data_IF_396057293378
#
_entry.id   IF_396057293378
#
_cell.length_a   1.000
_cell.length_b   1.000
_cell.length_c   1.000
_cell.angle_alpha   90.00
_cell.angle_beta   90.00
_cell.angle_gamma   90.00
#
_symmetry.space_group_name_H-M   'P 1'
#
loop_
_entity.id
_entity.type
_entity.pdbx_description
1 polymer ?
#
# COMPACT_ATOMS: atom_id res chain seq x y z
N UNK A 1 33.01 -4.00 15.29
CA UNK A 1 32.88 -4.61 14.35
C UNK A 1 31.06 -4.40 13.54
N UNK A 2 31.70 -3.78 12.53
CA UNK A 2 30.68 -3.17 11.73
C UNK A 2 29.22 -4.13 11.31
N UNK A 3 28.19 -3.11 11.63
CA UNK A 3 26.73 -4.02 11.00
C UNK A 3 26.85 -4.05 9.68
N UNK A 4 26.16 -4.69 8.88
CA UNK A 4 25.73 -4.55 7.55
C UNK A 4 24.53 -4.33 7.42
N UNK A 5 24.93 -3.20 6.57
CA UNK A 5 24.08 -1.92 5.96
C UNK A 5 23.37 -2.65 4.57
N UNK A 6 21.84 -2.07 5.21
CA UNK A 6 20.95 -3.01 3.88
C UNK A 6 21.66 -1.80 2.77
N UNK A 7 22.15 -2.79 2.01
CA UNK A 7 22.32 -1.78 0.51
C UNK A 7 21.16 -1.23 -0.44
N UNK A 8 21.55 0.16 -0.19
CA UNK A 8 20.62 1.25 -0.78
C UNK A 8 20.42 1.08 -2.69
N UNK A 9 20.90 -0.16 -3.55
CA UNK A 9 20.68 -0.63 -4.74
C UNK A 9 19.33 0.63 -5.53
N UNK A 10 19.39 1.83 -5.54
CA UNK A 10 18.12 2.42 -6.28
C UNK A 10 19.25 2.53 -7.70
N UNK A 11 19.44 1.18 -8.50
CA UNK A 11 19.47 1.01 -9.59
C UNK A 11 18.60 1.48 -11.29
N UNK A 12 18.18 2.75 -11.05
CA UNK A 12 17.49 3.98 -12.19
C UNK A 12 16.12 3.22 -12.37
N UNK A 13 15.84 2.29 -11.62
CA UNK A 13 14.68 1.68 -12.03
C UNK A 13 13.29 2.21 -12.27
N UNK A 14 12.74 2.48 -13.52
CA UNK A 14 11.16 3.25 -13.73
C UNK A 14 10.33 2.50 -12.60
N UNK A 15 9.85 3.64 -11.43
CA UNK A 15 9.14 2.69 -10.86
C UNK A 15 7.51 3.60 -11.46
N UNK A 16 7.10 2.50 -12.09
CA UNK A 16 5.91 2.77 -12.46
C UNK A 16 5.54 2.34 -13.56
N UNK A 17 4.40 2.12 -14.23
CA UNK A 17 3.86 1.80 -16.03
C UNK A 17 3.92 2.77 -16.83
N UNK A 18 4.34 4.21 -16.46
CA UNK A 18 4.23 5.73 -16.88
C UNK A 18 5.56 6.41 -16.60
N UNK A 19 5.93 7.11 -17.17
CA UNK A 19 6.50 8.96 -17.05
C UNK A 19 5.88 9.29 -15.94
N UNK A 20 6.74 10.15 -14.58
CA UNK A 20 6.30 11.04 -13.93
C UNK A 20 5.68 11.75 -14.96
N UNK A 21 4.28 12.81 -14.20
CA UNK A 21 3.77 13.74 -14.32
C UNK A 21 5.11 14.73 -13.64
N UNK A 22 5.49 15.29 -12.94
CA UNK A 22 6.68 16.03 -12.37
C UNK A 22 7.30 15.43 -11.81
N UNK A 23 8.84 16.24 -11.81
CA UNK A 23 9.87 15.64 -11.33
C UNK A 23 10.79 16.88 -10.09
N UNK A 24 9.41 17.90 -10.36
CA UNK A 24 9.91 18.98 -9.69
C UNK A 24 9.96 19.15 -8.50
N UNK A 25 10.89 19.44 -7.50
CA UNK A 25 11.10 19.68 -6.10
C UNK A 25 10.28 20.26 -5.22
N UNK A 26 10.30 20.24 -3.92
CA UNK A 26 9.48 21.08 -3.00
C UNK A 26 10.29 22.27 -3.16
N UNK A 27 9.01 23.66 -2.74
CA UNK A 27 9.96 25.10 -2.65
C UNK A 27 10.01 24.67 -0.93
N UNK A 28 10.10 25.87 -0.63
CA UNK A 28 10.11 26.28 1.08
C UNK A 28 8.93 26.28 1.59
N UNK A 29 7.97 27.27 0.64
CA UNK A 29 6.70 26.93 1.22
C UNK A 29 6.07 25.55 1.24
N UNK A 30 6.35 24.92 0.49
CA UNK A 30 5.55 23.31 0.52
C UNK A 30 6.48 22.48 1.78
N UNK A 31 7.40 22.73 2.04
CA UNK A 31 7.85 22.30 3.67
C UNK A 31 7.27 22.60 4.99
N UNK A 32 6.75 24.11 4.56
CA UNK A 32 5.98 24.80 6.12
C UNK A 32 4.88 24.14 6.01
N UNK A 33 4.04 23.74 4.81
CA UNK A 33 2.77 23.15 4.42
C UNK A 33 2.81 22.07 5.49
N UNK A 34 3.96 20.94 4.54
CA UNK A 34 4.18 19.43 5.18
C UNK A 34 4.26 19.47 6.53
N UNK A 35 4.70 20.57 7.55
CA UNK A 35 5.19 20.10 8.47
C UNK A 35 3.64 20.91 9.02
N UNK A 36 2.88 21.28 8.26
CA UNK A 36 1.84 22.29 9.09
C UNK A 36 0.84 20.80 9.00
N UNK A 37 0.77 19.87 7.89
CA UNK A 37 -0.02 18.62 8.12
C UNK A 37 0.40 17.75 8.54
N UNK A 38 1.80 17.54 8.95
CA UNK A 38 2.29 16.19 10.10
C UNK A 38 1.74 16.77 11.30
N UNK A 39 1.88 18.06 11.96
CA UNK A 39 1.31 18.61 12.83
C UNK A 39 0.24 17.77 13.08
N UNK A 40 -1.27 18.02 12.13
CA UNK A 40 -2.13 17.93 12.26
C UNK A 40 -2.26 16.73 12.27
N UNK A 41 -2.26 15.81 11.85
CA UNK A 41 -1.89 14.22 11.87
C UNK A 41 -1.32 14.05 13.06
N UNK A 42 -0.44 14.41 13.84
CA UNK A 42 0.02 13.76 15.10
C UNK A 42 -1.04 14.56 16.19
N UNK A 43 -1.40 15.51 15.71
CA UNK A 43 -2.67 16.13 16.66
C UNK A 43 -4.13 15.58 17.10
N UNK A 44 -4.47 14.84 15.59
CA UNK A 44 -5.28 14.12 15.73
C UNK A 44 -4.70 12.41 16.47
N UNK A 45 -4.50 12.42 16.82
CA UNK A 45 -3.92 10.91 17.12
C UNK A 45 -3.93 9.72 16.64
N UNK A 46 -3.25 10.26 14.94
CA UNK A 46 -2.86 9.24 13.88
C UNK A 46 -1.58 8.65 13.95
N UNK A 47 -0.68 9.03 14.65
CA UNK A 47 0.52 8.56 15.20
C UNK A 47 0.38 7.92 16.58
N UNK A 48 1.15 6.14 16.52
CA UNK A 48 1.39 5.79 17.33
C UNK A 48 2.36 5.91 18.19
N UNK A 49 2.13 6.15 19.68
CA UNK A 49 2.92 6.35 20.51
C UNK A 49 3.92 5.37 20.61
N UNK A 50 5.00 5.45 21.11
CA UNK A 50 6.62 4.62 21.70
C UNK A 50 5.71 3.64 22.77
N UNK A 51 5.04 3.95 23.39
CA UNK A 51 4.48 2.19 24.48
C UNK A 51 3.42 1.71 23.83
N UNK A 52 2.41 2.54 22.84
CA UNK A 52 1.61 1.58 21.94
C UNK A 52 2.57 0.77 20.95
N UNK A 53 3.25 1.36 20.84
CA UNK A 53 4.50 1.02 19.33
C UNK A 53 4.93 -0.81 20.01
N UNK A 54 5.61 -0.42 21.30
CA UNK A 54 6.34 -1.54 22.03
C UNK A 54 5.22 -2.81 22.51
N UNK A 55 4.00 -1.84 23.22
CA UNK A 55 3.03 -3.08 23.54
C UNK A 55 2.56 -3.81 22.20
N UNK A 56 2.51 -3.15 20.85
CA UNK A 56 2.19 -3.81 19.66
C UNK A 56 3.09 -4.93 19.19
N UNK A 57 4.58 -4.69 19.78
CA UNK A 57 5.65 -5.69 19.11
C UNK A 57 5.37 -6.54 20.75
N UNK A 58 5.34 -6.80 21.58
CA UNK A 58 4.83 -7.35 22.64
C UNK A 58 4.32 -8.74 22.47
N UNK A 59 2.84 -7.97 22.06
CA UNK A 59 1.92 -8.62 21.26
C UNK A 59 2.18 -9.59 20.25
N UNK A 60 2.78 -9.11 19.01
CA UNK A 60 3.19 -9.26 17.69
C UNK A 60 4.45 -10.77 18.33
N UNK A 61 5.26 -10.68 18.99
CA UNK A 61 5.86 -11.60 19.91
C UNK A 61 5.69 -12.59 20.88
N UNK A 62 4.07 -12.39 21.29
CA UNK A 62 3.39 -13.54 21.84
C UNK A 62 2.83 -14.31 21.52
N UNK A 63 1.95 -13.74 19.87
CA UNK A 63 1.32 -14.48 18.99
C UNK A 63 2.50 -15.69 18.04
N UNK A 64 3.34 -14.97 18.38
CA UNK A 64 4.75 -15.97 17.55
C UNK A 64 5.08 -17.01 18.62
N UNK A 65 4.25 -17.01 19.95
CA UNK A 65 5.26 -18.02 21.01
C UNK A 65 4.32 -19.02 21.65
N UNK A 66 2.39 -18.68 21.82
CA UNK A 66 1.89 -19.37 22.49
C UNK A 66 0.58 -20.18 21.58
N UNK A 67 0.41 -20.02 20.87
CA UNK A 67 -0.65 -20.42 19.37
C UNK A 67 -0.24 -21.12 18.06
N UNK A 68 0.59 -20.11 17.47
CA UNK A 68 0.63 -20.25 15.88
C UNK A 68 1.63 -20.77 15.49
N UNK A 69 2.91 -20.83 16.47
CA UNK A 69 3.65 -22.09 16.14
C UNK A 69 4.10 -23.25 16.95
N UNK A 70 3.30 -22.88 18.26
CA UNK A 70 3.53 -24.83 18.79
C UNK A 70 2.42 -25.56 18.20
N UNK A 71 1.47 -25.16 17.17
CA UNK A 71 0.83 -25.97 16.10
C UNK A 71 1.36 -26.01 15.14
N UNK A 72 2.04 -25.18 14.62
CA UNK A 72 2.57 -25.35 13.07
C UNK A 72 3.96 -26.24 13.14
N UNK A 73 4.67 -25.73 14.32
CA UNK A 73 5.86 -26.85 14.54
C UNK A 73 5.51 -28.70 14.87
N UNK A 74 3.93 -28.02 15.40
CA UNK A 74 3.96 -29.77 15.00
C UNK A 74 3.16 -30.36 14.33
N UNK A 75 2.60 -30.00 13.29
CA UNK A 75 2.36 -30.12 11.88
C UNK A 75 3.70 -30.22 10.97
N UNK A 76 4.42 -29.49 11.26
CA UNK A 76 5.68 -29.10 10.27
C UNK A 76 6.75 -30.15 10.66
N UNK A 77 6.71 -30.72 12.54
CA UNK A 77 7.07 -32.09 12.39
C UNK A 77 7.07 -33.32 11.91
N UNK A 78 5.56 -33.18 11.65
CA UNK A 78 4.95 -34.66 10.62
C UNK A 78 5.42 -34.35 9.36
N UNK A 79 5.73 -33.80 9.11
CA UNK A 79 6.51 -33.95 7.35
C UNK A 79 7.41 -34.24 6.87
N UNK A 80 7.80 -35.39 6.23
CA UNK A 80 9.03 -36.16 6.21
C UNK A 80 9.66 -35.33 5.18
N UNK A 81 9.67 -34.18 4.80
CA UNK A 81 10.28 -33.06 3.58
C UNK A 81 10.85 -32.61 4.85
N UNK A 82 10.87 -32.12 6.03
CA UNK A 82 11.24 -30.96 6.89
C UNK A 82 12.91 -32.10 7.97
N UNK A 83 13.88 -31.72 7.38
CA UNK A 83 15.08 -32.63 8.04
C UNK A 83 15.37 -32.05 9.68
N UNK A 84 15.13 -30.79 9.84
CA UNK A 84 15.19 -29.92 11.17
C UNK A 84 14.90 -28.60 11.63
N UNK A 85 14.14 -28.43 12.40
CA UNK A 85 13.53 -26.95 13.15
C UNK A 85 14.61 -27.04 14.23
N UNK A 86 14.95 -25.87 14.37
CA UNK A 86 15.73 -24.66 15.80
C UNK A 86 14.34 -23.64 16.12
N UNK A 87 14.15 -23.79 17.17
CA UNK A 87 13.42 -22.72 17.39
C UNK A 87 14.57 -21.56 18.02
N UNK A 88 14.49 -20.70 18.11
CA UNK A 88 15.45 -19.51 18.30
C UNK A 88 14.84 -18.33 19.59
N UNK A 89 14.70 -19.26 20.79
CA UNK A 89 13.81 -18.38 22.07
C UNK A 89 14.61 -16.99 22.30
N UNK A 90 15.73 -16.56 22.23
CA UNK A 90 16.61 -15.93 22.67
C UNK A 90 16.74 -14.78 21.41
N UNK A 91 16.08 -14.71 20.71
CA UNK A 91 15.83 -13.28 20.17
C UNK A 91 14.88 -12.43 20.24
N UNK A 92 15.17 -11.16 20.06
CA UNK A 92 14.67 -9.73 20.91
C UNK A 92 13.27 -9.68 20.14
N UNK A 93 12.69 -10.61 19.11
CA UNK A 93 11.41 -10.88 18.63
C UNK A 93 11.78 -12.51 18.00
N UNK A 94 10.56 -13.06 19.12
CA UNK A 94 10.94 -14.45 18.52
C UNK A 94 10.55 -14.96 17.07
N UNK A 95 11.19 -15.70 16.46
CA UNK A 95 11.40 -16.02 15.48
C UNK A 95 11.27 -17.40 14.69
N UNK A 96 10.36 -18.30 14.43
CA UNK A 96 10.70 -19.44 13.66
C UNK A 96 11.23 -19.36 12.44
N UNK A 97 12.97 -19.48 12.58
CA UNK A 97 13.67 -19.21 11.54
C UNK A 97 13.24 -21.09 11.20
N UNK A 98 12.57 -21.25 9.72
CA UNK A 98 13.19 -22.16 8.99
C UNK A 98 14.27 -22.08 8.51
N UNK A 99 15.12 -23.19 8.91
CA UNK A 99 16.63 -23.49 7.72
C UNK A 99 16.27 -22.98 6.40
N UNK A 100 15.63 -22.18 5.99
CA UNK A 100 15.59 -21.70 4.54
C UNK A 100 14.91 -20.15 4.90
N UNK A 101 16.23 -19.83 3.89
CA UNK A 101 15.49 -18.22 3.71
C UNK A 101 13.91 -17.89 2.85
N UNK A 102 13.01 -18.56 3.17
CA UNK A 102 11.64 -18.21 3.36
C UNK A 102 11.27 -16.74 2.82
N UNK A 103 12.00 -16.33 1.29
CA UNK A 103 10.94 -14.82 1.01
C UNK A 103 10.08 -15.25 0.37
N UNK A 104 9.01 -14.66 1.57
CA UNK A 104 7.38 -14.56 0.92
C UNK A 104 7.04 -13.75 -0.59
N UNK A 105 8.15 -12.95 -0.54
CA UNK A 105 7.81 -12.17 -2.12
C UNK A 105 8.25 -12.96 -3.35
N UNK A 106 8.65 -14.21 -3.19
CA UNK A 106 8.71 -14.90 -4.71
C UNK A 106 8.20 -15.77 -4.93
N UNK A 107 7.53 -15.60 -6.32
CA UNK A 107 6.31 -16.46 -7.19
C UNK A 107 6.24 -18.03 -6.85
N UNK A 108 7.31 -18.73 -6.31
CA UNK A 108 7.54 -20.21 -5.96
C UNK A 108 6.60 -20.66 -5.21
N UNK A 109 6.82 -19.48 -3.82
CA UNK A 109 5.74 -20.00 -2.51
C UNK A 109 4.31 -20.21 -2.90
N UNK A 110 3.69 -19.66 -4.05
CA UNK A 110 2.40 -20.05 -4.63
C UNK A 110 2.08 -21.23 -5.45
N UNK A 111 3.96 -22.15 -5.81
CA UNK A 111 3.20 -23.18 -5.67
C UNK A 111 2.34 -24.00 -5.47
N UNK A 112 1.52 -25.15 -6.22
CA UNK A 112 0.77 -26.00 -5.62
C UNK A 112 -0.04 -25.13 -4.17
N UNK A 113 -0.02 -24.53 -4.09
CA UNK A 113 -1.22 -23.26 -3.06
C UNK A 113 -2.34 -23.64 -3.63
N UNK A 114 -4.06 -24.02 -2.79
CA UNK A 114 -4.67 -23.98 -2.92
C UNK A 114 -5.57 -22.31 -2.78
N UNK A 115 -6.62 -21.68 -3.75
CA UNK A 115 -6.83 -20.54 -3.58
C UNK A 115 -6.67 -20.00 -2.32
N UNK A 116 -7.62 -20.53 -1.61
CA UNK A 116 -7.56 -20.13 -0.53
C UNK A 116 -5.96 -19.30 0.50
N UNK A 117 -5.59 -20.23 0.28
CA UNK A 117 -3.69 -19.97 0.65
C UNK A 117 -2.84 -18.86 -0.29
N UNK A 118 -2.96 -19.06 -1.42
CA UNK A 118 -2.79 -17.84 -2.28
C UNK A 118 -3.53 -15.91 -2.14
N UNK A 119 -4.64 -16.34 -1.88
CA UNK A 119 -5.03 -14.95 -1.09
C UNK A 119 -4.91 -14.78 0.08
N UNK A 120 -4.40 -15.39 1.06
CA UNK A 120 -3.51 -14.88 2.31
C UNK A 120 -2.05 -14.54 1.98
N UNK A 121 -1.80 -15.58 1.07
CA UNK A 121 -0.03 -15.23 1.29
C UNK A 121 0.04 -13.76 0.12
N UNK A 122 -1.21 -13.52 -0.74
CA UNK A 122 -0.86 -12.03 -1.24
C UNK A 122 -1.17 -11.03 -0.72
N UNK A 123 -1.87 -11.12 0.71
CA UNK A 123 -2.09 -10.56 1.18
C UNK A 123 -0.68 -9.02 2.09
N UNK A 124 0.52 -9.86 2.14
CA UNK A 124 1.53 -9.63 2.67
C UNK A 124 2.55 -9.47 1.52
N UNK A 125 2.49 -10.23 0.60
CA UNK A 125 2.96 -10.37 -0.84
C UNK A 125 2.99 -8.00 -1.53
N UNK A 126 1.76 -8.12 -1.47
CA UNK A 126 0.99 -6.46 -1.69
C UNK A 126 1.81 -5.57 -1.07
N UNK A 127 1.91 -5.75 -0.04
CA UNK A 127 2.09 -4.52 0.62
C UNK A 127 3.93 -4.59 0.60
N UNK A 128 4.55 -5.55 1.05
CA UNK A 128 5.81 -5.39 0.66
C UNK A 128 6.05 -4.73 -1.10
N UNK A 129 5.38 -5.47 -2.02
CA UNK A 129 6.03 -4.58 -3.16
C UNK A 129 5.24 -3.58 -3.45
N UNK A 130 3.83 -2.43 -2.95
CA UNK A 130 3.57 -1.72 -2.39
C UNK A 130 4.99 -0.79 -1.99
N UNK A 131 6.18 -1.29 -0.96
CA UNK A 131 6.96 -0.14 -0.24
C UNK A 131 8.14 -0.57 -1.23
N UNK A 132 8.48 -1.02 -2.08
CA UNK A 132 9.46 -1.22 -3.50
C UNK A 132 8.98 -0.71 -4.41
N UNK A 133 7.91 0.24 -4.79
CA UNK A 133 7.50 0.16 -5.78
C UNK A 133 7.03 1.86 -5.44
N UNK A 134 7.30 2.45 -4.04
CA UNK A 134 7.20 4.10 -4.04
C UNK A 134 8.64 4.79 -3.97
N UNK A 135 8.70 6.19 -4.58
CA UNK A 135 9.99 6.58 -4.39
C UNK A 135 10.43 7.07 -2.88
N UNK A 136 9.94 7.37 -1.94
CA UNK A 136 9.93 7.84 -0.88
C UNK A 136 9.05 7.18 -0.10
N UNK A 137 9.36 6.06 1.12
CA UNK A 137 8.38 5.43 2.22
C UNK A 137 7.17 6.01 3.02
N UNK A 138 9.04 7.36 3.42
CA UNK A 138 8.05 8.20 4.48
C UNK A 138 7.01 9.38 4.28
N UNK A 139 7.13 9.84 2.89
CA UNK A 139 5.82 10.37 2.24
C UNK A 139 5.14 9.66 2.09
N UNK A 140 4.54 8.65 1.27
CA UNK A 140 4.14 7.22 0.83
C UNK A 140 3.16 7.35 2.22
N UNK A 141 3.85 7.46 3.54
CA UNK A 141 2.83 6.53 4.63
C UNK A 141 2.38 8.12 5.54
N UNK A 142 2.80 8.95 5.39
CA UNK A 142 2.58 10.33 5.58
C UNK A 142 0.99 10.79 4.97
N UNK A 143 1.51 10.75 3.51
CA UNK A 143 0.35 11.09 2.26
C UNK A 143 -0.71 9.82 3.15
N UNK A 144 -0.82 8.19 3.02
CA UNK A 144 -1.63 7.73 3.18
C UNK A 144 -2.61 7.71 4.77
N UNK A 145 -1.92 8.08 5.92
CA UNK A 145 -2.67 8.50 7.22
C UNK A 145 -2.99 9.46 6.71
N UNK A 146 -3.12 10.30 6.22
CA UNK A 146 -4.03 11.54 5.55
C UNK A 146 -5.24 11.44 5.16
N UNK A 147 -5.11 10.08 3.85
CA UNK A 147 -6.16 9.81 3.06
C UNK A 147 -6.68 8.71 3.57
N UNK A 148 -6.49 8.46 4.79
CA UNK A 148 -7.00 6.95 5.28
C UNK A 148 -8.03 7.60 6.71
N UNK A 149 -7.32 8.93 7.13
CA UNK A 149 -8.47 9.89 7.92
C UNK A 149 -9.23 10.58 6.98
N UNK A 150 -9.42 11.21 6.08
CA UNK A 150 -10.23 12.00 5.23
C UNK A 150 -10.73 11.12 4.46
N UNK A 151 -10.74 9.64 4.22
CA UNK A 151 -11.77 8.45 3.77
C UNK A 151 -12.53 8.47 4.42
N UNK A 152 -12.11 7.84 5.75
CA UNK A 152 -13.10 8.01 6.89
C UNK A 152 -13.84 8.51 7.15
N UNK A 153 -13.37 9.58 7.38
CA UNK A 153 -14.22 11.28 7.79
C UNK A 153 -15.60 11.98 6.86
N UNK A 154 -15.48 11.26 5.36
CA UNK A 154 -16.07 11.11 4.33
C UNK A 154 -16.69 10.31 4.35
N UNK A 155 -16.87 9.22 5.20
CA UNK A 155 -17.52 7.94 4.71
C UNK A 155 -17.68 7.29 3.74
N UNK A 156 -16.51 7.09 3.09
CA UNK A 156 -16.30 6.82 1.83
C UNK A 156 -15.14 5.50 1.95
N UNK A 157 -15.07 4.91 3.21
CA UNK A 157 -13.86 4.25 4.16
C UNK A 157 -14.59 2.62 4.16
N UNK A 158 -14.96 1.84 3.40
CA UNK A 158 -15.42 0.23 3.62
C UNK A 158 -15.34 -0.45 2.73
N UNK A 159 -15.12 -1.68 2.28
CA UNK A 159 -14.68 -2.62 1.52
C UNK A 159 -15.74 -3.60 1.04
N UNK A 160 -16.71 -3.69 2.82
CA UNK A 160 -17.63 -4.19 2.64
C UNK A 160 -19.16 -3.62 1.88
N UNK A 161 -19.14 -2.40 2.76
CA UNK A 161 -19.95 -1.23 1.57
C UNK A 161 -20.11 -0.88 0.36
N UNK A 162 -18.99 -1.27 0.00
CA UNK A 162 -19.28 -1.15 -1.94
C UNK A 162 -17.97 0.27 -2.05
N UNK A 163 -17.47 0.59 -0.82
CA UNK A 163 -16.58 1.50 -0.79
C UNK A 163 -14.87 0.93 -0.72
N UNK A 164 -14.24 1.92 -0.86
CA UNK A 164 -12.49 1.75 -0.94
C UNK A 164 -11.95 1.32 0.56
N UNK A 165 -11.01 -0.07 0.73
CA UNK A 165 -10.86 -0.75 1.91
C UNK A 165 -9.41 0.21 1.87
N UNK A 166 -8.81 -0.37 3.22
CA UNK A 166 -7.25 0.16 3.15
C UNK A 166 -6.32 -0.18 2.41
N UNK A 167 -5.93 -1.14 1.87
CA UNK A 167 -5.07 -1.36 0.34
C UNK A 167 -5.30 -0.91 -0.99
N UNK A 168 -6.94 -0.87 -0.92
CA UNK A 168 -7.11 0.31 -2.28
C UNK A 168 -6.78 1.56 -2.10
N UNK A 169 -6.90 1.93 -0.53
CA UNK A 169 -6.52 3.86 -0.60
C UNK A 169 -4.74 3.32 -0.62
N UNK A 170 -4.22 2.89 -0.39
CA UNK A 170 -2.70 2.71 -0.50
C UNK A 170 -1.99 2.41 -1.36
N UNK A 171 -2.71 1.14 -2.72
CA UNK A 171 -2.35 1.49 -4.06
C UNK A 171 -2.40 2.91 -4.52
N UNK A 172 -3.71 3.65 -4.43
CA UNK A 172 -4.23 4.53 -4.85
C UNK A 172 -2.88 6.01 -4.27
N UNK A 173 -2.48 6.01 -3.24
CA UNK A 173 -1.47 6.89 -3.28
C UNK A 173 -0.04 6.29 -3.58
N UNK A 174 0.40 5.34 -3.47
CA UNK A 174 1.30 4.98 -4.44
C UNK A 174 1.80 5.33 -5.45
N UNK A 175 0.18 5.13 -6.36
CA UNK A 175 0.27 5.67 -7.70
C UNK A 175 0.68 7.05 -7.95
N UNK A 176 0.05 7.75 -7.18
CA UNK A 176 0.42 9.46 -6.74
C UNK A 176 1.85 9.92 -6.63
N UNK A 177 2.69 8.73 -5.77
CA UNK A 177 3.91 8.86 -5.26
C UNK A 177 5.13 8.46 -6.58
N UNK A 178 4.21 7.45 -7.94
CA UNK A 178 4.75 7.02 -8.62
C UNK A 178 5.04 8.38 -9.94
N UNK A 179 3.87 9.07 -9.41
CA UNK A 179 3.74 10.01 -10.61
C UNK A 179 4.45 11.59 -10.44
N UNK A 180 5.05 11.29 -8.94
CA UNK A 180 5.66 12.44 -8.35
C UNK A 180 6.63 12.76 -7.60
N UNK A 181 7.77 11.89 -8.21
CA UNK A 181 8.66 11.16 -7.06
C UNK A 181 9.48 12.09 -6.08
N UNK A 182 9.42 13.09 -6.67
CA UNK A 182 9.82 14.35 -5.56
C UNK A 182 9.11 15.03 -5.07
N UNK A 183 8.14 14.84 -4.67
CA UNK A 183 6.91 15.86 -3.75
C UNK A 183 6.97 15.10 -2.44
N UNK A 184 6.55 16.39 -1.49
CA UNK A 184 6.16 16.01 0.10
C UNK A 184 4.89 15.35 -0.07
N UNK A 185 4.28 15.12 1.23
CA UNK A 185 3.28 14.82 1.25
C UNK A 185 1.58 15.91 1.54
N UNK A 186 2.14 17.21 1.26
CA UNK A 186 0.93 18.53 1.43
C UNK A 186 0.99 18.18 -0.30
N UNK A 187 1.68 18.39 -1.13
CA UNK A 187 1.61 18.31 -2.54
C UNK A 187 1.20 17.01 -2.82
N UNK A 188 1.37 15.76 -2.52
CA UNK A 188 1.18 14.40 -2.85
C UNK A 188 -0.44 14.58 -2.47
N UNK A 189 -1.15 15.18 -1.14
CA UNK A 189 -2.49 14.85 -1.00
C UNK A 189 -3.01 15.88 -2.50
N UNK A 190 -2.87 17.02 -2.35
CA UNK A 190 -3.44 17.78 -3.73
C UNK A 190 -3.18 17.15 -4.23
N UNK A 191 -2.20 16.70 -5.07
CA UNK A 191 -1.98 15.81 -6.60
C UNK A 191 -2.92 14.65 -6.74
N UNK A 192 -3.28 13.72 -5.52
CA UNK A 192 -4.15 12.71 -5.44
C UNK A 192 -5.45 13.06 -6.20
N UNK A 193 -5.69 14.62 -5.83
CA UNK A 193 -7.31 14.37 -5.73
C UNK A 193 -7.54 15.19 -7.22
N UNK A 194 -6.67 15.97 -7.87
CA UNK A 194 -6.51 16.61 -8.66
C UNK A 194 -6.83 15.76 -9.92
N UNK A 195 -5.44 14.07 -9.94
CA UNK A 195 -5.40 13.24 -10.89
C UNK A 195 -6.69 12.28 -10.61
N UNK A 196 -6.90 11.73 -9.35
CA UNK A 196 -8.28 10.86 -9.04
C UNK A 196 -9.51 11.51 -9.78
N UNK A 197 -9.89 12.84 -9.79
CA UNK A 197 -11.15 13.88 -10.17
C UNK A 197 -10.69 13.34 -11.82
N UNK A 198 -9.88 13.62 -12.59
CA UNK A 198 -9.76 13.53 -13.66
C UNK A 198 -9.22 12.30 -14.51
N UNK A 199 -9.60 11.35 -13.70
CA UNK A 199 -9.05 9.48 -14.08
C UNK A 199 -10.55 8.91 -14.46
N UNK A 200 -10.34 8.81 -15.90
CA UNK A 200 -11.07 7.91 -16.69
C UNK A 200 -11.45 7.13 -16.17
N UNK A 201 -12.05 6.62 -15.62
CA UNK A 201 -12.96 5.12 -15.02
C UNK A 201 -13.82 4.78 -16.01
N UNK A 202 -13.35 3.28 -16.61
CA UNK A 202 -12.69 2.44 -15.31
C UNK A 202 -11.06 1.55 -16.22
N UNK A 203 -10.40 2.76 -16.52
CA UNK A 203 -9.14 2.73 -16.84
C UNK A 203 -8.61 1.88 -15.54
N UNK A 204 -7.84 1.01 -15.39
CA UNK A 204 -7.34 0.47 -14.69
C UNK A 204 -6.00 0.97 -13.96
N UNK A 205 -5.99 1.54 -12.15
CA UNK A 205 -4.90 1.51 -11.67
C UNK A 205 -4.00 0.89 -11.47
N UNK A 206 -2.93 1.47 -11.70
CA UNK A 206 -1.45 -0.35 -11.98
C UNK A 206 -0.14 0.48 -11.78
N UNK A 207 0.24 -0.50 -9.95
CA UNK A 207 2.17 0.04 -9.67
C UNK A 207 2.86 -0.26 -10.55
N UNK A 208 3.08 -1.47 -11.21
CA UNK A 208 3.68 -1.66 -12.41
C UNK A 208 2.75 -3.02 -13.52
N UNK A 209 3.29 -3.69 -14.47
CA UNK A 209 3.02 -4.13 -15.29
C UNK A 209 2.56 -5.68 -14.57
N UNK A 210 0.84 -5.93 -15.51
CA UNK A 210 0.85 -7.29 -15.55
C UNK A 210 1.52 -8.21 -16.38
N UNK A 211 2.17 -9.21 -14.62
CA UNK A 211 3.08 -10.20 -16.05
C UNK A 211 2.68 -11.85 -15.54
N UNK A 212 2.79 -12.48 -16.66
CA UNK A 212 1.94 -13.87 -16.78
C UNK A 212 3.10 -14.31 -15.72
N UNK A 213 2.83 -15.29 -14.72
CA UNK A 213 3.48 -15.60 -13.96
C UNK A 213 3.06 -17.88 -14.43
N UNK A 214 4.61 -18.22 -14.15
CA UNK A 214 4.79 -19.61 -14.24
C UNK A 214 3.93 -20.76 -13.72
N UNK A 215 3.04 -20.11 -12.85
CA UNK A 215 2.19 -20.76 -12.59
C UNK A 215 0.70 -21.22 -13.09
N UNK A 216 0.47 -20.30 -13.76
CA UNK A 216 -0.92 -20.29 -14.75
C UNK A 216 -2.19 -19.80 -13.82
N UNK A 217 -2.07 -19.55 -12.77
CA UNK A 217 -2.92 -18.62 -11.27
C UNK A 217 -3.66 -17.62 -12.78
N UNK A 218 -4.86 -17.49 -11.96
CA UNK A 218 -5.68 -16.68 -13.03
C UNK A 218 -5.51 -14.80 -12.43
N UNK A 219 -4.86 -14.50 -13.58
CA UNK A 219 -4.65 -12.40 -13.48
C UNK A 219 -5.66 -12.19 -13.84
N UNK A 220 -5.98 -10.74 -13.55
CA UNK A 220 -6.93 -9.91 -13.95
C UNK A 220 -6.84 -9.64 -14.67
N UNK A 221 -7.96 -10.25 -16.43
CA UNK A 221 -7.44 -9.49 -17.47
C UNK A 221 -8.67 -9.36 -18.14
N UNK A 222 -9.31 -7.99 -18.68
CA UNK A 222 -10.36 -7.89 -19.03
C UNK A 222 -10.81 -8.19 -20.49
N UNK A 223 -9.87 -8.81 -20.75
CA UNK A 223 -9.36 -8.94 -22.49
C UNK A 223 -10.13 -10.75 -22.51
N UNK A 224 -9.01 -11.14 -21.60
CA UNK A 224 -9.43 -12.44 -21.52
C UNK A 224 -11.06 -12.91 -20.76
N UNK A 225 -10.86 -12.14 -19.85
CA UNK A 225 -12.31 -12.45 -18.58
C UNK A 225 -13.13 -11.42 -18.78
N UNK A 226 -14.73 -12.38 -19.58
CA UNK A 226 -15.62 -11.15 -19.58
C UNK A 226 -16.18 -10.67 -18.49
N UNK A 227 -16.06 -11.19 -17.17
CA UNK A 227 -16.30 -10.86 -15.89
C UNK A 227 -15.28 -9.12 -14.56
N UNK A 228 -14.35 -9.25 -15.85
CA UNK A 228 -13.06 -8.33 -15.50
C UNK A 228 -13.57 -7.14 -16.07
N UNK A 229 -14.52 -7.20 -17.49
CA UNK A 229 -14.74 -5.88 -18.18
C UNK A 229 -16.28 -5.29 -17.54
N UNK A 230 -16.42 -5.80 -16.58
CA UNK A 230 -17.77 -4.78 -15.72
C UNK A 230 -17.24 -4.20 -14.22
N UNK A 231 -15.91 -4.42 -14.31
CA UNK A 231 -15.39 -3.46 -13.57
C UNK A 231 -15.32 -2.38 -13.44
N UNK A 232 -16.17 -1.21 -12.48
CA UNK A 232 -16.28 0.10 -12.62
C UNK A 232 -14.76 0.89 -12.28
N UNK A 233 -14.35 0.68 -11.24
CA UNK A 233 -13.16 1.11 -10.54
C UNK A 233 -12.26 0.05 -10.37
N UNK A 234 -11.13 -0.31 -11.23
CA UNK A 234 -10.08 -1.37 -11.48
C UNK A 234 -8.88 -0.85 -10.76
N UNK A 235 -8.61 -0.71 -9.51
CA UNK A 235 -7.78 -0.92 -8.52
C UNK A 235 -6.49 -2.36 -8.40
N UNK A 236 -5.49 -2.30 -9.33
CA UNK A 236 -4.91 -3.60 -9.31
C UNK A 236 -3.61 -3.83 -8.70
N UNK A 237 -3.78 -5.16 -7.68
CA UNK A 237 -2.64 -5.58 -6.91
C UNK A 237 -1.29 -5.78 -7.98
N UNK A 238 0.09 -5.12 -7.36
CA UNK A 238 1.05 -5.67 -7.94
C UNK A 238 2.09 -7.04 -7.95
N UNK A 239 1.46 -7.51 -6.79
CA UNK A 239 1.82 -9.16 -6.81
C UNK A 239 1.15 -9.94 -8.04
N UNK A 240 2.13 -11.30 -8.23
CA UNK A 240 1.06 -12.24 -8.89
C UNK A 240 0.34 -12.99 -7.67
N UNK A 241 -0.76 -13.60 -7.92
CA UNK A 241 -1.24 -13.17 -9.27
C UNK A 241 -2.17 -12.05 -9.36
N UNK A 242 -1.85 -11.14 -10.25
CA UNK A 242 -2.64 -9.74 -10.22
C UNK A 242 -3.74 -9.46 -10.35
N UNK A 243 -4.89 -9.04 -9.25
CA UNK A 243 -6.09 -9.22 -8.85
C UNK A 243 -6.77 -7.46 -9.00
N UNK A 244 -8.08 -7.52 -9.25
CA UNK A 244 -8.77 -6.12 -8.58
C UNK A 244 -9.18 -6.40 -7.08
N UNK A 245 -9.01 -5.34 -6.41
CA UNK A 245 -9.25 -5.18 -4.77
C UNK A 245 -10.40 -4.37 -4.48
N UNK A 246 -10.48 -3.75 -5.74
CA UNK A 246 -11.89 -2.90 -5.38
C UNK A 246 -13.24 -3.22 -6.14
N UNK A 247 -13.46 -4.67 -6.76
CA UNK A 247 -14.18 -5.55 -7.19
C UNK A 247 -15.66 -4.97 -6.42
N UNK A 248 -15.96 -4.58 -5.46
CA UNK A 248 -17.26 -4.91 -4.93
C UNK A 248 -17.85 -2.91 -5.03
N UNK A 249 -16.78 -2.11 -5.74
CA UNK A 249 -17.19 -1.18 -6.27
C UNK A 249 -18.39 -0.94 -7.10
N UNK A 250 -19.58 -0.21 -6.93
CA UNK A 250 -21.05 0.09 -7.83
C UNK A 250 -20.58 1.16 -8.49
N UNK A 251 -22.35 1.38 -9.21
CA UNK A 251 -22.11 2.65 -9.68
C UNK A 251 -22.76 3.78 -8.79
N UNK A 252 -23.20 3.49 -7.77
CA UNK A 252 -23.42 4.57 -7.11
C UNK A 252 -22.48 4.65 -5.81
N UNK A 253 -21.45 4.21 -5.47
CA UNK A 253 -20.25 4.09 -4.72
C UNK A 253 -19.01 4.76 -5.48
N UNK A 254 -19.07 4.41 -6.91
CA UNK A 254 -18.15 5.04 -7.19
C UNK A 254 -18.56 6.38 -7.94
N UNK A 255 -19.73 6.75 -7.83
CA UNK A 255 -20.47 8.25 -7.89
C UNK A 255 -19.78 9.46 -6.96
N UNK A 256 -20.06 8.18 -5.23
CA UNK A 256 -19.52 9.40 -4.70
C UNK A 256 -18.62 9.13 -4.23
N UNK A 257 -17.67 8.62 -4.78
CA UNK A 257 -16.15 8.65 -4.15
C UNK A 257 -15.96 9.97 -5.43
N UNK A 258 -16.15 9.96 -6.31
CA UNK A 258 -16.24 11.06 -7.79
C UNK A 258 -16.32 12.28 -7.11
N UNK A 259 -17.44 12.17 -6.76
CA UNK A 259 -18.16 13.84 -5.86
C UNK A 259 -17.03 14.47 -4.87
N UNK A 260 -16.88 13.14 -3.81
CA UNK A 260 -16.24 13.99 -2.91
C UNK A 260 -14.68 13.84 -3.15
N UNK A 261 -13.88 13.52 -4.64
CA UNK A 261 -12.25 13.23 -4.96
C UNK A 261 -12.99 15.21 -6.00
N UNK A 262 -13.74 15.60 -6.15
CA UNK A 262 -13.94 16.76 -6.60
C UNK A 262 -14.23 18.09 -5.63
N UNK A 263 -15.03 17.38 -4.90
CA UNK A 263 -15.08 18.24 -3.77
C UNK A 263 -13.98 18.82 -2.80
N UNK A 264 -13.12 17.73 -2.56
CA UNK A 264 -11.50 17.80 -2.26
C UNK A 264 -10.96 18.46 -2.88
N UNK A 265 -10.67 18.02 -4.40
CA UNK A 265 -9.75 19.26 -5.01
C UNK A 265 -10.16 20.50 -5.00
N UNK A 266 -11.46 20.61 -5.23
CA UNK A 266 -12.16 22.80 -5.08
C UNK A 266 -11.34 23.05 -3.57
N UNK A 267 -11.60 22.48 -2.55
CA UNK A 267 -10.37 23.07 -1.19
C UNK A 267 -9.28 23.13 -1.64
N UNK A 268 -8.52 21.92 -2.00
CA UNK A 268 -7.29 21.92 -2.31
C UNK A 268 -6.82 23.17 -3.00
N UNK A 269 -7.53 23.36 -4.23
CA UNK A 269 -7.13 24.37 -5.20
C UNK A 269 -7.74 25.89 -4.26
N UNK A 270 -8.46 26.05 -3.66
CA UNK A 270 -8.83 27.05 -3.02
C UNK A 270 -7.61 27.35 -1.72
N UNK A 271 -7.15 26.54 -1.14
CA UNK A 271 -5.80 26.74 -0.03
C UNK A 271 -4.84 27.07 -0.91
N UNK A 272 -4.41 26.81 -2.24
CA UNK A 272 -3.59 26.79 -2.72
C UNK A 272 -3.84 28.50 -3.63
N UNK A 273 -4.73 28.51 -3.54
CA UNK A 273 -4.73 30.10 -4.52
C UNK A 273 -4.91 31.77 -3.36
N UNK A 274 -5.33 30.89 -2.09
CA UNK A 274 -5.68 31.91 -1.32
C UNK A 274 -4.18 32.15 0.13
N UNK A 275 -3.53 31.34 -0.80
CA UNK A 275 -1.91 31.62 -0.08
C UNK A 275 -0.81 32.40 -1.55
N UNK A 276 -1.07 32.39 -2.48
CA UNK A 276 -0.86 33.38 -3.59
C UNK A 276 -0.66 34.93 -3.44
N UNK A 277 -1.92 35.38 -2.56
CA UNK A 277 -2.48 36.59 -2.41
C UNK A 277 -1.90 37.06 -1.08
N UNK A 278 -1.34 36.66 -0.41
CA UNK A 278 -0.75 36.73 1.01
C UNK A 278 0.77 36.98 0.24
N UNK A 279 1.41 36.42 -0.18
CA UNK A 279 2.73 36.51 -0.31
C UNK A 279 2.70 37.97 -1.67
N UNK A 280 1.89 38.72 -2.71
CA UNK A 280 1.97 39.75 -3.14
C UNK A 280 1.55 41.09 -2.17
N UNK A 281 1.52 41.15 -0.56
CA UNK A 281 0.88 42.10 0.01
C UNK A 281 2.50 42.52 0.71
#
# INVERSE_FOLDING_TARGET
MASPGFNNQNNGQRLGITEPISLGGPTEYDVIKTRGLEKFLADVGLYESQEEAISREEVLGRLDQEDFFGELHKMLSEMPEVTEMHPVPDAHVPVMKFNTDLDISQDSILQNADEQTVRSLNGCRVTDRILCLVPNIQNFRTTLRCMRFWAKRRGVYSNVAGFLGGINWALLVARICQLYPNALPNMLVSRFFRVYTQWRWPNPVMLCAIEEGSLGLQVWDPRRYPKDRFHLMPIITPAYPCMNFSYNVSSSTLRIMTEEFQRANEICEELIASTSFLGCC
#
